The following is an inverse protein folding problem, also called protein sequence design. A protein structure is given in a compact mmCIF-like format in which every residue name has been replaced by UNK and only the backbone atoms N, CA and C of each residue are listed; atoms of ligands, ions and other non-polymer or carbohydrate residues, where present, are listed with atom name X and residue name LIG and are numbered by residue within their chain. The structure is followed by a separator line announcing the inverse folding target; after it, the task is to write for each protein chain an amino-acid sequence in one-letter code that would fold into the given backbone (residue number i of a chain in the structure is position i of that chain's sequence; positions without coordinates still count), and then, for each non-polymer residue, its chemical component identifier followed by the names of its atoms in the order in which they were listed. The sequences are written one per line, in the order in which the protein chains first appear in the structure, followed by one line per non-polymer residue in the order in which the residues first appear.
data_IF_038367584048
#
_entry.id   IF_038367584048
#
_cell.length_a   1.000
_cell.length_b   1.000
_cell.length_c   1.000
_cell.angle_alpha   90.00
_cell.angle_beta   90.00
_cell.angle_gamma   90.00
#
_symmetry.space_group_name_H-M   'P 1'
#
loop_
_entity.id
_entity.type
_entity.pdbx_description
1 polymer ?
#
# COMPACT_ATOMS: atom_id res chain seq x y z
N UNK A 1 -14.89 -3.14 -21.37
CA UNK A 1 -14.64 -2.91 -22.75
C UNK A 1 -15.36 -1.35 -22.93
N UNK A 2 -16.73 -1.51 -22.61
CA UNK A 2 -17.44 -0.12 -22.80
C UNK A 2 -17.02 0.47 -22.14
N UNK A 3 -16.51 1.09 -20.79
CA UNK A 3 -15.96 2.23 -20.31
C UNK A 3 -14.40 2.23 -21.21
N UNK A 4 -13.52 1.44 -21.46
CA UNK A 4 -12.57 1.86 -22.21
C UNK A 4 -12.78 2.50 -23.43
N UNK A 5 -13.64 2.17 -24.17
CA UNK A 5 -14.53 2.50 -25.35
C UNK A 5 -14.36 4.10 -25.21
N UNK A 6 -15.29 4.13 -24.45
CA UNK A 6 -16.40 5.57 -23.93
C UNK A 6 -14.89 6.67 -23.24
N UNK A 7 -14.52 6.00 -22.89
CA UNK A 7 -13.41 6.74 -21.78
C UNK A 7 -12.33 6.25 -21.63
N UNK A 8 -11.47 5.96 -22.31
CA UNK A 8 -10.01 5.68 -22.69
C UNK A 8 -8.97 6.28 -21.78
N UNK A 9 -8.86 7.34 -20.86
CA UNK A 9 -8.24 7.61 -20.21
C UNK A 9 -8.56 7.34 -18.49
N UNK A 10 -9.89 6.67 -18.67
CA UNK A 10 -9.90 5.93 -17.15
C UNK A 10 -8.92 4.82 -16.71
N UNK A 11 -8.68 4.33 -15.58
CA UNK A 11 -7.76 3.76 -15.24
C UNK A 11 -9.33 2.82 -14.17
N UNK A 12 -9.47 1.33 -14.35
CA UNK A 12 -10.53 0.44 -13.89
C UNK A 12 -9.22 -0.51 -13.10
N UNK A 13 -9.66 -0.80 -11.52
CA UNK A 13 -8.81 -1.47 -10.55
C UNK A 13 -10.13 -2.57 -9.73
N UNK A 14 -9.68 -3.65 -9.77
CA UNK A 14 -10.22 -4.27 -8.96
C UNK A 14 -9.64 -5.08 -7.70
N UNK A 15 -11.01 -4.52 -6.58
CA UNK A 15 -10.47 -5.20 -5.65
C UNK A 15 -10.88 -6.47 -5.68
N UNK A 16 -10.23 -7.24 -4.96
CA UNK A 16 -10.92 -9.33 -5.57
C UNK A 16 -9.21 -9.47 -4.73
N UNK A 17 -9.84 -10.35 -3.92
CA UNK A 17 -8.68 -11.26 -2.64
C UNK A 17 -8.76 -12.47 -3.78
N UNK A 18 -9.04 -12.96 -4.29
CA UNK A 18 -9.46 -14.50 -4.98
C UNK A 18 -7.73 -14.59 -5.92
N UNK A 19 -7.76 -16.19 -5.88
CA UNK A 19 -6.50 -16.52 -7.11
C UNK A 19 -7.49 -15.92 -8.86
N UNK A 20 -8.19 -15.91 -9.03
CA UNK A 20 -8.98 -15.97 -9.99
C UNK A 20 -8.14 -15.33 -11.06
N UNK A 21 -7.40 -16.16 -11.85
CA UNK A 21 -6.46 -15.38 -12.73
C UNK A 21 -7.05 -14.49 -14.22
N UNK A 22 -5.96 -13.44 -14.49
CA UNK A 22 -6.43 -13.03 -15.32
C UNK A 22 -7.82 -11.66 -15.10
N UNK A 23 -7.69 -11.16 -14.03
CA UNK A 23 -8.28 -10.04 -13.81
C UNK A 23 -8.12 -9.05 -14.36
N UNK A 24 -6.71 -8.59 -14.70
CA UNK A 24 -6.32 -7.25 -15.22
C UNK A 24 -5.66 -8.01 -17.06
N UNK A 25 -5.82 -8.40 -17.65
CA UNK A 25 -5.88 -9.06 -18.89
C UNK A 25 -6.74 -8.69 -19.72
N UNK A 26 -6.48 -8.38 -20.46
CA UNK A 26 -7.73 -8.17 -22.07
C UNK A 26 -8.99 -9.41 -21.66
N UNK A 27 -9.96 -8.55 -22.41
CA UNK A 27 -10.84 -9.64 -22.81
C UNK A 27 -10.66 -10.54 -24.00
N UNK A 28 -9.96 -9.69 -24.79
CA UNK A 28 -9.52 -11.03 -25.61
C UNK A 28 -8.14 -11.47 -25.42
N UNK A 29 -7.80 -11.83 -24.44
CA UNK A 29 -7.23 -12.65 -24.08
C UNK A 29 -7.67 -13.75 -22.45
N UNK A 30 -9.39 -13.65 -22.79
CA UNK A 30 -9.93 -14.76 -22.20
C UNK A 30 -9.92 -13.98 -20.69
N UNK A 31 -9.14 -12.50 -19.98
CA UNK A 31 -9.29 -11.99 -18.76
C UNK A 31 -10.77 -11.15 -18.69
N UNK A 32 -10.56 -10.69 -17.61
CA UNK A 32 -11.93 -9.77 -17.40
C UNK A 32 -11.62 -7.92 -17.67
N UNK A 33 -10.61 -7.90 -17.87
CA UNK A 33 -10.56 -6.53 -18.97
C UNK A 33 -10.25 -5.18 -17.93
N UNK A 34 -9.82 -5.33 -16.48
CA UNK A 34 -9.36 -4.73 -15.37
C UNK A 34 -8.27 -3.88 -15.73
N UNK A 35 -7.82 -3.00 -15.13
CA UNK A 35 -6.86 -2.30 -15.62
C UNK A 35 -5.72 -2.73 -14.70
N UNK A 36 -5.89 -2.98 -13.57
CA UNK A 36 -5.06 -3.36 -12.04
C UNK A 36 -6.04 -3.84 -11.38
N UNK A 37 -5.67 -4.92 -10.10
CA UNK A 37 -5.83 -5.54 -9.46
C UNK A 37 -5.28 -5.81 -8.19
N UNK A 38 -5.75 -5.18 -6.86
CA UNK A 38 -5.25 -5.37 -5.94
C UNK A 38 -4.95 -6.19 -5.30
N UNK A 39 -3.18 -6.13 -4.87
CA UNK A 39 -2.39 -7.20 -4.58
C UNK A 39 -2.91 -7.20 -2.86
N UNK A 40 -3.73 -7.98 -2.42
CA UNK A 40 -4.29 -8.66 -1.17
C UNK A 40 -3.41 -9.14 -0.24
N UNK A 41 -2.98 -10.13 -1.01
CA UNK A 41 -1.34 -11.04 -0.26
C UNK A 41 -0.70 -10.20 0.29
N UNK A 42 0.09 -9.72 -0.80
CA UNK A 42 1.02 -8.36 -0.18
C UNK A 42 0.85 -8.05 0.62
N UNK A 43 -0.49 -6.78 0.95
CA UNK A 43 -0.79 -6.09 1.97
C UNK A 43 -0.92 -7.07 3.35
N UNK A 44 -1.40 -8.27 3.44
CA UNK A 44 -1.57 -9.52 4.38
C UNK A 44 -0.33 -9.62 5.45
N UNK A 45 0.37 -9.88 4.54
CA UNK A 45 1.86 -10.50 4.41
C UNK A 45 2.83 -9.22 4.53
N UNK A 46 2.64 -8.36 4.52
CA UNK A 46 3.24 -7.12 4.94
C UNK A 46 2.57 -6.52 6.29
N UNK A 47 1.65 -6.45 6.48
CA UNK A 47 0.83 -5.71 7.68
C UNK A 47 1.36 -6.96 8.87
N UNK A 48 1.29 -8.36 8.78
CA UNK A 48 1.52 -9.59 10.02
C UNK A 48 3.08 -9.22 9.70
N UNK A 49 4.43 -8.94 8.84
CA UNK A 49 5.78 -9.02 9.06
C UNK A 49 5.92 -8.08 10.12
N UNK A 50 5.26 -6.58 9.81
CA UNK A 50 5.82 -5.28 10.28
C UNK A 50 4.94 -5.39 11.64
N UNK A 51 3.98 -6.35 11.78
CA UNK A 51 3.65 -6.33 13.69
C UNK A 51 4.35 -6.93 14.46
N UNK A 52 5.32 -8.01 13.65
CA UNK A 52 6.30 -8.52 14.63
C UNK A 52 6.93 -7.67 15.12
N UNK A 53 7.82 -8.06 16.77
CA UNK A 53 8.75 -7.63 16.66
C UNK A 53 9.89 -8.24 16.05
N UNK A 54 10.93 -6.76 15.60
CA UNK A 54 12.34 -6.82 15.11
C UNK A 54 13.13 -7.93 15.20
N UNK A 55 13.15 -8.35 16.50
CA UNK A 55 14.05 -10.20 17.01
C UNK A 55 13.25 -11.27 16.46
N UNK A 56 12.14 -11.48 15.90
CA UNK A 56 11.26 -12.40 15.22
C UNK A 56 11.42 -12.83 14.09
N UNK A 57 11.61 -11.51 13.18
CA UNK A 57 11.23 -11.35 11.68
C UNK A 57 12.06 -11.93 10.75
N UNK A 58 13.02 -12.26 11.42
CA UNK A 58 14.37 -13.19 10.56
C UNK A 58 13.66 -14.97 10.42
N UNK A 59 12.73 -14.89 11.23
CA UNK A 59 11.85 -16.33 11.12
C UNK A 59 10.46 -16.17 10.26
N UNK A 60 10.45 -15.33 9.59
CA UNK A 60 8.97 -14.77 9.05
C UNK A 60 9.40 -13.85 7.59
N UNK A 61 10.35 -14.37 7.32
CA UNK A 61 11.12 -13.64 5.97
C UNK A 61 10.52 -14.41 4.71
N UNK A 62 9.98 -15.04 4.38
CA UNK A 62 8.99 -15.73 3.59
C UNK A 62 8.37 -14.77 3.49
N UNK A 63 7.24 -13.85 4.24
CA UNK A 63 6.49 -12.73 4.10
C UNK A 63 6.58 -11.74 3.54
N UNK A 64 7.66 -11.39 3.95
CA UNK A 64 8.35 -10.43 3.36
C UNK A 64 8.69 -10.21 1.71
N UNK A 65 8.62 -11.34 1.13
CA UNK A 65 9.14 -11.90 0.04
C UNK A 65 8.55 -13.08 -0.71
N UNK A 66 7.32 -13.60 -0.43
CA UNK A 66 6.28 -14.27 -1.04
C UNK A 66 5.76 -13.78 -2.16
N UNK A 67 5.36 -12.37 -2.32
CA UNK A 67 4.52 -11.86 -2.92
C UNK A 67 5.40 -11.53 -4.33
N UNK A 68 6.74 -11.48 -4.73
CA UNK A 68 7.68 -11.83 -5.47
C UNK A 68 7.19 -13.11 -6.57
N UNK A 69 6.58 -14.27 -5.90
CA UNK A 69 6.77 -15.05 -6.93
C UNK A 69 5.19 -15.59 -7.85
N UNK A 70 4.31 -14.41 -7.20
CA UNK A 70 3.33 -14.08 -8.16
C UNK A 70 3.17 -13.07 -9.08
N UNK A 71 4.20 -11.53 -8.57
CA UNK A 71 4.30 -10.36 -8.98
C UNK A 71 3.56 -9.95 -10.64
N UNK A 72 4.19 -10.75 -11.25
CA UNK A 72 4.03 -10.92 -12.76
C UNK A 72 2.69 -11.88 -13.65
N UNK A 73 2.05 -11.83 -12.67
CA UNK A 73 0.87 -12.70 -12.79
C UNK A 73 -0.31 -11.85 -13.37
N UNK A 74 -0.85 -10.74 -12.61
CA UNK A 74 -1.65 -9.56 -13.05
C UNK A 74 -0.69 -8.11 -12.40
N UNK A 75 -1.09 -7.22 -13.11
CA UNK A 75 -1.15 -6.00 -12.75
C UNK A 75 -1.35 -5.37 -11.95
N UNK A 76 -0.29 -5.11 -10.55
CA UNK A 76 -0.79 -5.43 -9.61
C UNK A 76 -0.98 -3.45 -8.95
N UNK A 77 -1.80 -3.42 -7.93
CA UNK A 77 -1.65 -2.46 -6.76
C UNK A 77 -1.17 -2.83 -5.72
N UNK A 78 -0.70 -2.11 -4.52
CA UNK A 78 -0.53 -2.44 -3.68
C UNK A 78 -1.18 -1.83 -2.43
N UNK A 79 -2.38 -2.19 -2.18
CA UNK A 79 -3.33 -1.21 -0.88
C UNK A 79 -3.00 -1.31 0.16
N UNK A 80 -2.81 -0.01 0.47
CA UNK A 80 -2.99 0.30 2.02
C UNK A 80 -3.95 1.35 2.19
N UNK A 81 -5.58 0.81 2.03
CA UNK A 81 -6.81 1.32 1.64
C UNK A 81 -7.14 1.83 3.39
N UNK A 82 -8.70 2.29 2.89
CA UNK A 82 -9.53 2.51 4.34
C UNK A 82 -9.86 1.52 5.18
N UNK A 83 -9.67 0.08 4.72
CA UNK A 83 -10.67 -1.02 5.18
C UNK A 83 -9.34 -1.50 6.24
N UNK A 84 -7.94 -0.66 6.29
CA UNK A 84 -6.75 -1.07 7.32
C UNK A 84 -7.38 -0.09 8.39
N UNK A 85 -7.60 0.77 7.85
CA UNK A 85 -7.35 1.55 9.26
C UNK A 85 -9.04 2.35 9.53
N UNK A 86 -10.12 1.47 9.04
CA UNK A 86 -11.46 1.75 9.47
C UNK A 86 -11.60 1.36 10.75
N UNK A 87 -12.96 1.43 11.77
CA UNK A 87 -13.36 0.99 12.79
C UNK A 87 -12.82 -0.17 13.46
N UNK A 88 -12.49 -0.34 14.36
CA UNK A 88 -12.30 -1.49 15.16
C UNK A 88 -10.92 -2.55 14.42
N UNK A 89 -9.84 -1.84 13.35
CA UNK A 89 -8.44 -1.75 12.73
C UNK A 89 -7.52 -1.40 13.40
N UNK A 90 -7.75 -0.07 13.98
CA UNK A 90 -7.10 0.37 14.27
C UNK A 90 -5.71 1.30 13.48
N UNK A 91 -5.04 2.38 13.62
CA UNK A 91 -4.21 3.07 12.54
C UNK A 91 -2.68 2.88 12.31
N UNK A 92 -2.06 2.96 11.40
CA UNK A 92 -0.82 1.54 10.72
C UNK A 92 0.28 1.86 11.91
N UNK A 93 0.47 3.76 12.34
CA UNK A 93 0.81 3.75 13.13
C UNK A 93 0.70 2.80 14.57
N UNK A 94 -0.20 2.48 15.14
CA UNK A 94 -0.19 1.89 15.85
C UNK A 94 -0.24 0.23 16.01
N UNK A 95 0.04 -0.63 14.73
CA UNK A 95 0.08 -1.72 13.87
C UNK A 95 1.64 -1.93 14.79
N UNK A 96 2.62 -0.95 14.48
CA UNK A 96 4.20 -0.89 14.47
C UNK A 96 4.33 -1.36 16.08
N UNK A 97 5.10 -2.10 16.21
CA UNK A 97 5.78 -2.63 17.63
C UNK A 97 6.54 -1.54 18.06
N UNK A 98 7.03 -1.39 19.54
CA UNK A 98 7.75 -0.75 20.42
C UNK A 98 7.44 0.38 20.84
N UNK A 99 8.18 1.26 20.99
CA UNK A 99 8.13 2.64 21.61
C UNK A 99 7.48 3.99 20.37
N UNK A 100 7.16 5.33 20.83
CA UNK A 100 6.38 5.60 19.91
C UNK A 100 7.81 6.00 18.77
N UNK A 101 9.37 5.84 18.59
CA UNK A 101 10.13 6.48 17.99
C UNK A 101 10.39 5.17 17.17
N UNK A 102 10.44 4.04 18.17
CA UNK A 102 10.50 2.89 17.06
C UNK A 102 9.14 2.57 15.97
N UNK A 103 8.17 2.89 16.83
CA UNK A 103 7.17 3.05 15.30
C UNK A 103 7.21 3.77 14.10
N UNK A 104 7.51 5.09 14.70
CA UNK A 104 7.86 5.82 13.38
C UNK A 104 8.94 5.42 12.45
N UNK A 105 9.86 4.17 13.34
CA UNK A 105 10.76 4.03 12.16
C UNK A 105 10.50 3.06 11.45
N UNK A 106 9.46 2.29 11.96
CA UNK A 106 8.96 1.16 11.16
C UNK A 106 8.07 1.42 10.46
N UNK A 107 6.89 2.34 10.70
CA UNK A 107 6.06 2.60 9.26
C UNK A 107 7.21 3.41 8.39
N UNK A 108 8.17 4.13 8.65
CA UNK A 108 8.84 4.83 7.41
C UNK A 108 9.48 3.35 7.08
N UNK A 109 10.03 2.48 7.17
CA UNK A 109 10.10 1.14 6.64
C UNK A 109 9.12 0.41 5.95
N UNK A 110 7.96 0.40 6.55
CA UNK A 110 7.49 -0.08 5.58
C UNK A 110 6.76 0.91 4.58
N UNK A 111 6.53 1.90 4.61
CA UNK A 111 6.16 2.98 3.44
C UNK A 111 7.46 2.93 2.29
N UNK A 112 8.94 2.64 2.96
CA UNK A 112 10.09 2.51 1.93
C UNK A 112 9.98 1.35 1.21
N UNK A 113 9.75 -0.12 1.87
CA UNK A 113 9.71 -1.45 1.57
C UNK A 113 8.13 -1.28 0.16
N UNK A 114 7.00 -0.71 0.61
CA UNK A 114 6.22 -0.50 -0.42
C UNK A 114 6.39 0.36 -1.86
N UNK A 115 7.38 1.35 -1.34
CA UNK A 115 7.77 1.95 -2.87
C UNK A 115 8.11 1.61 -3.61
N UNK A 116 9.26 0.76 -2.87
CA UNK A 116 10.84 -0.01 -3.68
C UNK A 116 10.26 -1.16 -4.36
N UNK A 117 8.89 -2.29 -3.93
CA UNK A 117 8.38 -2.88 -4.19
C UNK A 117 7.63 -3.16 -5.49
N UNK A 118 7.63 -3.94 -6.76
CA UNK A 118 6.76 -3.62 -7.83
C UNK A 118 5.10 -3.30 -7.77
N UNK A 119 4.62 -2.56 -8.64
CA UNK A 119 3.29 -2.77 -9.06
C UNK A 119 3.03 -0.96 -8.31
N UNK A 120 1.85 -0.55 -8.80
CA UNK A 120 1.16 0.95 -8.62
C UNK A 120 1.09 0.75 -6.93
N UNK A 121 0.61 2.24 -5.86
CA UNK A 121 0.81 2.53 -4.61
C UNK A 121 -0.55 3.09 -4.43
N UNK A 122 -1.49 1.98 -3.22
CA UNK A 122 -2.10 3.23 -2.74
C UNK A 122 -1.85 3.07 -1.16
N UNK A 123 -1.92 4.38 -1.10
CA UNK A 123 -1.90 4.89 0.25
C UNK A 123 -3.14 5.50 0.81
N UNK A 124 -3.99 5.53 1.48
CA UNK A 124 -5.49 6.14 2.10
C UNK A 124 -4.60 6.98 2.98
N UNK A 125 -5.48 8.43 2.72
CA UNK A 125 -5.53 9.42 3.18
C UNK A 125 -5.08 9.47 4.67
N UNK A 126 -4.29 10.50 5.49
CA UNK A 126 -3.56 10.57 6.60
C UNK A 126 -2.93 9.35 6.89
N UNK A 127 -2.42 8.28 6.29
CA UNK A 127 -1.25 7.60 6.34
C UNK A 127 -0.02 8.11 6.32
N UNK A 128 0.41 9.28 5.71
CA UNK A 128 1.25 10.03 4.66
C UNK A 128 1.97 10.45 5.82
N UNK A 129 0.89 10.91 7.19
CA UNK A 129 1.71 11.63 8.68
C UNK A 129 1.50 11.15 9.67
N UNK A 130 0.69 9.53 9.21
CA UNK A 130 1.06 8.79 10.68
C UNK A 130 -0.44 9.29 11.67
N UNK A 131 -1.73 9.09 11.09
CA UNK A 131 -2.27 9.63 11.88
C UNK A 131 -2.92 8.37 12.49
N UNK A 132 -3.54 8.99 13.69
CA UNK A 132 -3.71 8.48 15.15
C UNK A 132 -4.69 7.96 15.50
N UNK A 133 -5.86 8.52 15.03
CA UNK A 133 -7.31 7.71 15.02
C UNK A 133 -7.63 7.11 13.77
N UNK A 134 -8.24 6.38 13.85
CA UNK A 134 -9.27 4.84 13.16
C UNK A 134 -10.04 6.72 12.14
N UNK A 135 -10.05 6.06 10.95
CA UNK A 135 -10.57 6.76 9.93
C UNK A 135 -12.33 6.90 9.86
N UNK A 136 -12.46 7.98 10.16
CA UNK A 136 -13.98 8.22 10.00
C UNK A 136 -14.94 9.11 9.16
N UNK A 137 -15.32 9.10 8.46
CA UNK A 137 -15.97 10.10 6.98
C UNK A 137 -17.11 11.05 7.71
N UNK A 138 -16.95 10.98 9.27
CA UNK A 138 -17.40 11.79 9.97
C UNK A 138 -16.67 13.35 10.54
N UNK A 139 -15.84 13.11 10.32
CA UNK A 139 -14.96 13.97 11.05
C UNK A 139 -13.51 14.43 10.02
N UNK A 140 -12.78 15.55 10.22
CA UNK A 140 -11.57 16.30 9.46
C UNK A 140 -10.55 15.45 9.84
N UNK A 141 -9.53 14.85 9.13
CA UNK A 141 -8.32 14.69 9.06
C UNK A 141 -7.44 15.45 10.43
N UNK A 142 -6.45 14.82 11.12
CA UNK A 142 -5.92 15.37 12.38
C UNK A 142 -4.86 16.22 11.63
N UNK A 143 -5.17 17.15 10.86
CA UNK A 143 -3.92 18.59 10.24
C UNK A 143 -3.15 18.91 11.21
N UNK A 144 -3.34 19.22 12.73
CA UNK A 144 -3.06 19.31 13.64
C UNK A 144 -1.67 18.40 14.42
N UNK A 145 -1.75 17.32 13.83
CA UNK A 145 -0.75 16.08 14.05
C UNK A 145 0.84 17.46 13.15
N UNK A 146 0.49 17.37 12.34
CA UNK A 146 1.54 18.47 11.27
C UNK A 146 2.22 19.20 12.35
N UNK A 147 2.13 19.65 12.97
CA UNK A 147 3.12 20.62 14.02
C UNK A 147 3.74 19.65 14.77
N UNK A 148 3.63 18.23 15.15
CA UNK A 148 4.45 17.58 15.65
C UNK A 148 5.33 17.03 14.58
N UNK A 149 6.83 17.36 15.03
CA UNK A 149 7.93 16.82 14.27
C UNK A 149 8.14 15.20 13.67
N UNK A 150 7.65 14.29 14.32
CA UNK A 150 7.66 12.76 14.26
C UNK A 150 6.57 12.79 12.72
N UNK A 151 5.52 13.69 13.11
CA UNK A 151 4.33 13.40 11.90
C UNK A 151 4.70 14.47 11.02
N UNK A 152 5.33 15.47 10.95
CA UNK A 152 5.86 16.09 9.82
C UNK A 152 6.82 15.47 9.18
N UNK A 153 7.56 14.92 9.88
CA UNK A 153 8.82 13.99 9.34
C UNK A 153 8.05 12.61 8.54
N UNK A 154 7.03 12.44 9.18
CA UNK A 154 6.36 11.05 8.40
C UNK A 154 6.60 11.27 7.12
N UNK A 155 5.52 12.72 7.15
CA UNK A 155 4.96 13.41 5.32
C UNK A 155 5.82 13.82 4.66
N UNK A 156 7.29 14.56 5.43
CA UNK A 156 8.37 14.65 4.37
C UNK A 156 8.68 12.96 3.93
N UNK A 157 8.86 12.37 4.27
CA UNK A 157 9.41 10.60 4.13
C UNK A 157 8.52 10.54 3.13
N UNK A 158 7.28 10.24 2.73
CA UNK A 158 6.37 10.26 2.08
C UNK A 158 6.24 11.11 0.56
N UNK A 159 6.66 12.40 1.04
CA UNK A 159 7.33 13.18 -0.28
C UNK A 159 8.50 13.04 -0.95
N UNK A 160 9.09 12.53 -0.38
CA UNK A 160 10.36 12.14 -0.82
C UNK A 160 10.38 10.84 -1.86
N UNK A 161 9.71 9.78 -0.82
CA UNK A 161 9.49 8.41 -1.99
C UNK A 161 8.45 8.66 -3.19
N UNK A 162 7.57 9.43 -3.09
CA UNK A 162 6.59 10.29 -4.16
C UNK A 162 7.44 10.79 -5.34
N UNK A 163 8.70 11.97 -4.87
CA UNK A 163 9.49 11.96 -5.94
C UNK A 163 10.37 10.77 -6.36
N UNK A 164 11.07 10.18 -5.55
CA UNK A 164 12.02 9.04 -6.02
C UNK A 164 11.10 7.84 -7.32
N UNK A 165 9.87 7.62 -6.84
CA UNK A 165 9.16 7.08 -7.27
C UNK A 165 8.69 7.68 -8.83
N UNK A 166 8.29 8.76 -9.16
CA UNK A 166 8.09 9.54 -9.89
C UNK A 166 9.58 9.66 -10.71
N UNK A 167 10.58 10.18 -10.52
CA UNK A 167 11.50 10.44 -11.14
C UNK A 167 12.34 9.26 -11.39
N UNK A 168 11.94 8.07 -11.36
CA UNK A 168 12.90 6.58 -11.79
C UNK A 168 11.96 5.37 -12.40
N UNK A 169 11.74 5.32 -13.82
CA UNK A 169 11.07 5.10 -14.43
C UNK A 169 10.64 3.44 -14.20
N UNK A 170 11.90 2.93 -13.44
CA UNK A 170 12.04 1.52 -13.30
C UNK A 170 11.62 1.18 -12.02
N UNK A 171 10.55 1.93 -11.40
CA UNK A 171 9.74 1.46 -10.27
C UNK A 171 8.51 1.68 -10.86
N UNK A 172 7.89 1.88 -11.96
CA UNK A 172 6.36 1.84 -12.62
C UNK A 172 6.19 1.75 -14.27
N UNK A 173 7.09 1.42 -14.62
CA UNK A 173 7.66 1.20 -16.13
C UNK A 173 7.09 -0.34 -15.85
N UNK A 174 5.95 -0.91 -16.42
CA UNK A 174 6.05 -2.39 -16.90
C UNK A 174 7.51 -2.99 -17.52
N UNK A 175 7.84 -4.05 -17.14
CA UNK A 175 8.95 -4.75 -17.62
C UNK A 175 8.68 -5.55 -18.61
#
# INVERSE_FOLDING_TARGET
ETLYRDFPYIQTIAEEASDWPGISKPTFMDGLGFGMKWMMGWMHDTLDYFKLDPLFRSMQQDKFSFSMMYFYDESFMLPLSHDEVVHGKSPLIYKMPGDDWQKFANLRLMFTYMFMHPGAKLLFMGNEFAATKEWNYTTELQWDLLKIESHAGMRKTVQALNEIYKNNPALYELQ
#
